data_IF_419104844273
#
_entry.id   IF_419104844273
#
_cell.length_a   1.000
_cell.length_b   1.000
_cell.length_c   1.000
_cell.angle_alpha   90.00
_cell.angle_beta   90.00
_cell.angle_gamma   90.00
#
_symmetry.space_group_name_H-M   'P 1'
#
loop_
_entity.id
_entity.type
_entity.pdbx_description
1 polymer ?
#
# COMPACT_ATOMS: atom_id res chain seq x y z
N UNK A 1 -1.54 -5.72 16.38
CA UNK A 1 -1.48 -6.08 14.93
C UNK A 1 -2.68 -4.52 14.10
N UNK A 2 -2.21 -3.93 13.41
CA UNK A 2 -2.99 -2.90 12.40
C UNK A 2 -3.30 -2.94 10.81
N UNK A 3 -3.04 -4.03 10.50
CA UNK A 3 -3.32 -4.47 8.95
C UNK A 3 -4.18 -5.80 8.99
N UNK A 4 -4.17 -6.19 7.89
CA UNK A 4 -5.09 -7.44 6.85
C UNK A 4 -4.67 -7.73 5.73
N UNK A 5 -4.04 -9.17 5.62
CA UNK A 5 -4.26 -9.33 3.87
C UNK A 5 -5.38 -10.12 3.43
N UNK A 6 -5.64 -9.42 2.19
CA UNK A 6 -6.61 -10.13 1.51
C UNK A 6 -6.51 -10.64 -0.12
N UNK A 7 -6.58 -11.30 -0.27
CA UNK A 7 -6.39 -12.44 -1.67
C UNK A 7 -7.54 -12.26 -2.51
N UNK A 8 -7.60 -11.59 -3.80
CA UNK A 8 -8.73 -11.03 -4.63
C UNK A 8 -8.73 -11.99 -5.76
N UNK A 9 -7.54 -12.63 -5.97
CA UNK A 9 -7.51 -13.20 -7.58
C UNK A 9 -6.73 -12.29 -8.09
N UNK A 10 -7.67 -11.23 -8.57
CA UNK A 10 -7.00 -10.42 -9.77
C UNK A 10 -6.11 -9.26 -9.18
N UNK A 11 -6.36 -9.05 -7.83
CA UNK A 11 -4.82 -8.16 -6.90
C UNK A 11 -4.90 -8.25 -5.46
N UNK A 12 -4.02 -8.01 -4.53
CA UNK A 12 -3.96 -8.45 -3.24
C UNK A 12 -3.87 -6.98 -2.45
N UNK A 13 -4.36 -7.28 -1.08
CA UNK A 13 -5.51 -5.92 -0.48
C UNK A 13 -4.29 -6.12 0.64
N UNK A 14 -3.68 -5.01 0.87
CA UNK A 14 -3.14 -4.19 2.33
C UNK A 14 -4.04 -3.40 2.71
N UNK A 15 -4.46 -4.22 3.66
CA UNK A 15 -5.52 -2.92 4.76
C UNK A 15 -5.06 -2.64 5.76
N UNK A 16 -5.00 -1.69 6.16
CA UNK A 16 -4.29 -0.71 7.60
C UNK A 16 -5.95 -0.75 8.44
N UNK A 17 -5.34 -0.63 9.41
CA UNK A 17 -6.92 -0.53 10.39
C UNK A 17 -6.55 -0.23 11.84
N UNK A 18 -7.07 1.06 12.23
CA UNK A 18 -6.97 1.54 13.79
C UNK A 18 -5.99 2.45 13.70
N UNK A 19 -4.77 2.43 14.67
CA UNK A 19 -3.66 3.13 15.11
C UNK A 19 -2.88 2.78 14.51
N UNK A 20 -2.26 3.50 13.39
CA UNK A 20 -0.71 2.84 13.13
C UNK A 20 0.00 3.32 13.54
N UNK A 21 0.90 2.55 14.48
CA UNK A 21 2.39 2.39 15.16
C UNK A 21 3.46 2.33 14.60
N UNK A 22 4.10 1.69 13.77
CA UNK A 22 4.80 0.67 13.47
C UNK A 22 3.71 -0.86 13.04
N UNK A 23 4.35 -1.53 12.17
CA UNK A 23 3.65 -2.72 11.49
C UNK A 23 4.70 -3.75 11.56
N UNK A 24 4.18 -4.92 11.40
CA UNK A 24 5.55 -6.49 10.60
C UNK A 24 5.09 -6.08 10.01
N UNK A 25 5.90 -6.30 8.72
CA UNK A 25 5.73 -7.03 7.14
C UNK A 25 5.23 -8.18 6.99
N UNK A 26 4.28 -8.30 6.39
CA UNK A 26 3.53 -9.87 6.17
C UNK A 26 4.29 -10.78 5.72
N UNK A 27 4.13 -11.92 5.83
CA UNK A 27 5.03 -13.17 5.28
C UNK A 27 5.07 -13.20 3.88
N UNK A 28 6.26 -13.92 3.87
CA UNK A 28 6.97 -14.11 2.19
C UNK A 28 5.58 -14.98 0.92
N UNK A 29 4.76 -15.52 1.79
CA UNK A 29 3.71 -16.17 0.90
C UNK A 29 2.51 -15.32 0.14
N UNK A 30 2.55 -13.79 1.10
CA UNK A 30 1.91 -12.37 0.77
C UNK A 30 2.66 -11.97 -0.24
N UNK A 31 3.61 -11.64 -0.21
CA UNK A 31 4.89 -11.27 -1.51
C UNK A 31 5.11 -11.79 -2.34
N UNK A 32 4.75 -13.21 -2.65
CA UNK A 32 4.43 -13.84 -3.90
C UNK A 32 3.28 -14.03 -4.28
N UNK A 33 2.01 -13.83 -3.75
CA UNK A 33 0.98 -13.30 -4.43
C UNK A 33 0.21 -12.03 -5.17
N UNK A 34 1.01 -11.11 -4.29
CA UNK A 34 1.59 -9.49 -4.61
C UNK A 34 2.02 -9.64 -6.44
N UNK A 35 3.60 -10.45 -6.35
CA UNK A 35 4.30 -11.06 -7.63
C UNK A 35 3.51 -11.31 -7.90
N UNK A 36 2.33 -12.57 -8.48
CA UNK A 36 1.47 -13.00 -9.03
C UNK A 36 0.59 -12.70 -9.70
N UNK A 37 0.08 -11.51 -9.14
CA UNK A 37 -1.33 -10.38 -9.62
C UNK A 37 -0.81 -9.21 -10.19
N UNK A 38 0.45 -8.97 -10.09
CA UNK A 38 1.19 -7.96 -10.44
C UNK A 38 0.39 -6.54 -9.70
N UNK A 39 -0.48 -6.54 -8.94
CA UNK A 39 -1.61 -5.43 -8.32
C UNK A 39 -1.51 -5.39 -7.16
N UNK A 40 -1.46 -4.17 -6.60
CA UNK A 40 -1.31 -4.52 -4.87
C UNK A 40 -2.25 -3.27 -4.70
N UNK A 41 -3.08 -3.45 -3.57
CA UNK A 41 -4.15 -1.88 -3.60
C UNK A 41 -3.34 -2.17 -1.61
N UNK A 42 -3.38 -0.96 -1.34
CA UNK A 42 -2.79 -0.29 0.07
C UNK A 42 -4.42 0.42 0.20
N UNK A 43 -4.86 -0.28 1.51
CA UNK A 43 -6.23 0.22 1.55
C UNK A 43 -6.16 0.81 3.51
N UNK A 44 -6.25 2.66 3.43
CA UNK A 44 -6.23 3.31 4.81
C UNK A 44 -7.42 3.15 5.28
N UNK A 45 -8.68 3.15 4.63
CA UNK A 45 -10.22 3.68 5.03
C UNK A 45 -10.16 3.38 6.19
N UNK A 46 -9.93 2.59 7.03
CA UNK A 46 -10.38 2.21 8.70
C UNK A 46 -9.25 2.53 9.60
N UNK A 47 -8.03 3.76 9.10
CA UNK A 47 -7.12 4.07 10.10
C UNK A 47 -7.76 5.37 10.57
N UNK A 48 -7.35 5.21 12.10
CA UNK A 48 -8.42 6.22 12.99
C UNK A 48 -7.12 7.11 13.18
N UNK A 49 -5.80 6.98 13.31
CA UNK A 49 -4.70 8.16 13.66
C UNK A 49 -3.43 7.14 12.86
N UNK A 50 -2.48 7.67 12.38
CA UNK A 50 -0.92 7.74 12.47
C UNK A 50 -0.39 8.20 13.69
N UNK A 51 0.28 7.41 14.14
CA UNK A 51 1.77 7.55 14.86
C UNK A 51 2.59 6.77 14.56
N UNK A 52 2.65 6.39 13.51
CA UNK A 52 3.94 5.38 12.89
C UNK A 52 4.89 6.19 12.46
N UNK A 53 6.27 5.99 12.34
CA UNK A 53 7.47 6.41 11.75
C UNK A 53 7.04 6.62 10.27
N UNK A 54 6.80 7.53 9.28
CA UNK A 54 6.93 7.60 8.14
C UNK A 54 7.70 6.52 7.46
N UNK A 55 8.65 6.21 7.76
CA UNK A 55 10.18 5.17 7.18
C UNK A 55 9.36 3.58 6.80
N UNK A 56 8.57 3.15 7.97
CA UNK A 56 8.04 2.11 7.90
C UNK A 56 6.63 2.04 6.58
N UNK A 57 6.15 2.98 6.56
CA UNK A 57 5.45 2.74 4.98
C UNK A 57 6.14 2.59 3.58
N UNK A 58 6.98 3.43 4.00
CA UNK A 58 8.35 3.64 2.80
C UNK A 58 9.20 2.36 2.47
N UNK A 59 9.42 1.57 3.96
CA UNK A 59 10.14 0.24 3.80
C UNK A 59 9.07 -0.81 3.35
N UNK A 60 7.91 -0.85 3.58
CA UNK A 60 6.90 -1.80 3.07
C UNK A 60 7.04 -1.59 1.65
N UNK A 61 6.43 -0.46 0.65
CA UNK A 61 6.12 -0.01 -0.57
C UNK A 61 7.63 -0.49 -1.15
N UNK A 62 8.82 -0.19 -0.82
CA UNK A 62 10.11 -0.56 -1.52
C UNK A 62 10.52 -1.83 -1.11
N UNK A 63 10.17 -2.92 -0.25
CA UNK A 63 9.77 -4.26 0.21
C UNK A 63 9.05 -5.21 -1.22
N UNK A 64 8.14 -4.88 -1.26
CA UNK A 64 7.13 -5.16 -2.60
C UNK A 64 7.47 -4.75 -3.33
N UNK A 65 8.21 -3.14 -3.69
CA UNK A 65 8.50 -2.68 -5.34
C UNK A 65 9.88 -3.28 -5.56
N UNK A 66 10.92 -3.88 -5.24
CA UNK A 66 12.29 -5.01 -4.73
C UNK A 66 11.77 -6.19 -5.39
N UNK A 67 10.45 -6.54 -5.56
CA UNK A 67 10.47 -7.78 -6.16
C UNK A 67 9.92 -7.58 -7.63
N UNK A 68 9.64 -6.97 -8.37
CA UNK A 68 9.20 -6.61 -9.40
C UNK A 68 8.29 -5.01 -9.64
N UNK A 69 8.03 -5.27 -10.98
CA UNK A 69 6.84 -3.58 -11.25
C UNK A 69 5.49 -4.12 -10.84
N UNK A 70 5.10 -3.33 -10.18
CA UNK A 70 3.66 -3.67 -9.45
C UNK A 70 2.43 -2.44 -9.76
N UNK A 71 1.61 -2.44 -10.87
CA UNK A 71 0.09 -1.01 -10.74
C UNK A 71 0.18 -1.35 -9.13
N UNK A 72 0.06 -0.21 -8.40
CA UNK A 72 -0.16 -0.30 -6.98
C UNK A 72 -1.50 0.93 -7.15
N UNK A 73 -2.54 1.23 -5.91
CA UNK A 73 -3.36 2.05 -5.66
C UNK A 73 -3.64 1.76 -4.21
N UNK A 74 -3.50 3.40 -3.74
CA UNK A 74 -3.63 4.02 -2.55
C UNK A 74 -4.98 4.27 -2.23
N UNK A 75 -5.27 3.84 -1.55
CA UNK A 75 -6.88 4.61 -0.66
C UNK A 75 -6.72 4.91 0.78
N UNK A 76 -6.38 6.15 0.55
CA UNK A 76 -6.16 7.34 2.21
C UNK A 76 -7.76 8.16 2.24
N UNK A 77 -8.72 8.24 2.73
CA UNK A 77 -9.82 8.83 2.54
C UNK A 77 -9.28 10.20 3.75
N UNK A 78 -8.76 10.37 4.71
CA UNK A 78 -8.03 11.88 5.21
C UNK A 78 -7.08 12.25 4.63
N UNK A 79 -6.72 13.69 4.73
CA UNK A 79 -6.07 14.47 3.97
C UNK A 79 -4.66 14.03 4.55
N UNK A 80 -4.53 13.72 6.30
CA UNK A 80 -3.19 13.84 6.87
C UNK A 80 -2.99 12.54 6.22
N UNK A 81 -3.72 11.01 6.49
CA UNK A 81 -3.20 9.68 5.78
C UNK A 81 -2.85 9.67 4.40
N UNK A 82 -3.72 11.25 3.37
CA UNK A 82 -3.12 10.61 2.10
C UNK A 82 -1.70 11.71 2.22
N UNK A 83 -1.54 12.86 2.79
CA UNK A 83 0.05 13.77 2.77
C UNK A 83 1.04 12.56 3.36
N UNK A 84 0.73 11.89 4.15
CA UNK A 84 2.11 10.94 4.89
C UNK A 84 1.92 9.66 3.87
N UNK A 85 1.24 9.02 3.27
CA UNK A 85 1.58 7.98 2.32
C UNK A 85 2.61 8.55 1.26
N UNK A 86 1.90 9.97 0.59
CA UNK A 86 2.27 10.37 0.06
C UNK A 86 3.98 10.35 -0.13
N UNK A 87 4.50 11.61 0.83
CA UNK A 87 5.66 11.69 1.73
C UNK A 87 6.63 10.48 1.65
N UNK A 88 6.07 9.22 2.12
CA UNK A 88 6.82 8.04 2.62
C UNK A 88 6.65 7.56 0.99
N UNK A 89 6.17 7.42 0.34
CA UNK A 89 6.43 7.04 -1.15
C UNK A 89 7.31 7.75 -2.11
N UNK A 90 7.48 9.55 -1.77
CA UNK A 90 8.45 10.19 -2.00
C UNK A 90 9.70 10.36 -1.76
N UNK A 91 9.48 9.99 0.01
CA UNK A 91 10.99 10.18 0.09
C UNK A 91 12.07 8.82 0.23
N UNK A 92 12.05 7.82 -1.10
CA UNK A 92 13.05 6.83 -0.80
C UNK A 92 13.74 6.57 -2.70
N UNK A 93 13.28 8.34 -3.65
CA UNK A 93 13.86 8.39 -4.59
C UNK A 93 13.26 7.23 -5.88
N UNK A 94 13.97 7.41 -6.99
CA UNK A 94 13.68 6.28 -7.82
C UNK A 94 13.92 5.11 -7.34
N UNK A 95 12.51 4.46 -7.55
CA UNK A 95 12.04 3.03 -7.11
C UNK A 95 13.15 2.20 -8.25
N UNK A 96 13.84 1.01 -7.68
CA UNK A 96 14.77 0.21 -8.58
C UNK A 96 13.30 -0.55 -10.09
N UNK A 97 12.04 -0.69 -9.60
CA UNK A 97 10.91 -0.90 -10.88
C UNK A 97 9.92 0.19 -10.88
N UNK A 98 10.13 1.19 -11.59
CA UNK A 98 9.39 1.94 -11.65
C UNK A 98 8.10 1.72 -12.16
N UNK A 99 7.00 1.40 -11.28
CA UNK A 99 5.46 1.01 -12.17
C UNK A 99 4.15 2.97 -11.48
N UNK A 100 3.41 2.43 -12.21
CA UNK A 100 2.06 3.17 -11.71
C UNK A 100 1.58 3.10 -10.39
N UNK A 101 1.93 4.31 -9.23
CA UNK A 101 1.23 4.57 -7.72
C UNK A 101 0.75 5.48 -8.11
N UNK A 102 -0.86 5.07 -8.06
CA UNK A 102 -1.85 6.28 -7.70
C UNK A 102 -2.70 6.19 -6.79
N UNK A 103 -3.03 7.30 -6.12
CA UNK A 103 -3.65 7.96 -4.83
C UNK A 103 -5.03 8.25 -5.08
N UNK A 104 -6.18 7.78 -3.91
CA UNK A 104 -7.57 8.06 -4.05
C UNK A 104 -8.21 8.03 -2.47
N UNK A 105 -9.15 8.90 -3.08
CA UNK A 105 -10.00 8.96 -1.22
C UNK A 105 -10.71 8.09 -1.32
N UNK A 106 -11.36 7.46 -2.50
CA UNK A 106 -12.14 6.39 -2.34
C UNK A 106 -12.16 5.12 -2.55
N UNK A 107 -12.53 3.86 -2.07
CA UNK A 107 -12.48 2.71 -2.62
C UNK A 107 -12.58 2.44 -4.16
N UNK A 108 -13.69 2.83 -4.40
CA UNK A 108 -13.70 1.84 -5.49
C UNK A 108 -13.41 2.38 -7.04
N UNK A 109 -12.91 4.30 -7.55
CA UNK A 109 -12.08 4.57 -7.98
C UNK A 109 -10.91 4.05 -8.04
N UNK A 110 -10.19 3.46 -6.75
CA UNK A 110 -8.84 2.72 -6.63
C UNK A 110 -8.70 1.46 -7.29
N UNK A 111 -9.93 0.60 -7.24
CA UNK A 111 -10.25 -0.42 -7.55
C UNK A 111 -10.21 -0.42 -9.43
N UNK A 112 -11.32 0.25 -9.60
CA UNK A 112 -11.57 0.86 -11.60
C UNK A 112 -10.35 0.37 -11.67
N UNK A 113 -9.42 2.06 -11.08
CA UNK A 113 -8.28 1.94 -11.77
C UNK A 113 -7.15 0.72 -11.78
N UNK A 114 -7.28 0.38 -11.04
CA UNK A 114 -6.28 -1.09 -10.10
C UNK A 114 -6.44 -2.10 -11.46
N UNK A 115 -7.68 -2.19 -11.96
CA UNK A 115 -8.54 -3.55 -12.76
C UNK A 115 -8.11 -3.03 -14.38
N UNK A 116 -8.24 -1.71 -14.69
CA UNK A 116 -8.67 -0.75 -16.03
C UNK A 116 -6.97 -1.72 -17.06
#
# INVERSE_FOLDING_TARGET
MAYRMFDHGRFVEFRLLGVVRGVELPGDDWYRRIVQSGRLLLDATDVQDITADVLWLAGFARSVQSLGPFRTAVVAPSPLVFGTFRQALAYRGELPHPAPVEFFTAREPAIDWLLA
#
